data_IF_889535383898
#
_entry.id   IF_889535383898
#
_cell.length_a   1.000
_cell.length_b   1.000
_cell.length_c   1.000
_cell.angle_alpha   90.00
_cell.angle_beta   90.00
_cell.angle_gamma   90.00
#
_symmetry.space_group_name_H-M   'P 1'
#
loop_
_entity.id
_entity.type
_entity.pdbx_description
1 polymer ?
#
# COMPACT_ATOMS: atom_id res chain seq x y z
N UNK A 1 -10.87 -1.25 -7.20
CA UNK A 1 -10.69 -0.98 -7.82
C UNK A 1 -10.68 0.53 -6.80
N UNK A 2 -11.69 1.27 -6.76
CA UNK A 2 -12.59 2.52 -6.59
C UNK A 2 -12.26 2.75 -5.04
N UNK A 3 -12.37 1.64 -4.10
CA UNK A 3 -12.56 1.51 -2.53
C UNK A 3 -10.94 1.62 -2.34
N UNK A 4 -10.39 1.06 -3.21
CA UNK A 4 -8.70 0.66 -2.78
C UNK A 4 -7.81 2.07 -3.30
N UNK A 5 -8.75 2.98 -4.59
CA UNK A 5 -8.11 3.93 -4.47
C UNK A 5 -8.44 4.94 -4.07
N UNK A 6 -8.94 5.00 -2.93
CA UNK A 6 -10.13 6.07 -2.31
C UNK A 6 -10.83 6.89 -3.14
N UNK A 7 -11.56 6.65 -4.46
CA UNK A 7 -12.38 7.09 -5.09
C UNK A 7 -13.93 6.02 -4.65
N UNK A 8 -14.87 7.05 -5.30
CA UNK A 8 -16.12 6.73 -4.77
C UNK A 8 -16.92 6.58 -3.56
N UNK A 9 -18.05 6.16 -3.46
CA UNK A 9 -18.99 6.57 -2.33
C UNK A 9 -18.40 5.56 -1.33
N UNK A 10 -18.20 4.46 -1.15
CA UNK A 10 -17.39 3.78 -0.69
C UNK A 10 -15.59 3.29 -0.01
N UNK A 11 -15.21 4.59 -1.07
CA UNK A 11 -14.00 4.85 -1.00
C UNK A 11 -12.97 4.86 0.93
N UNK A 12 -11.85 4.02 1.16
CA UNK A 12 -11.40 3.81 2.20
C UNK A 12 -10.31 5.64 2.12
N UNK A 13 -10.21 6.27 3.15
CA UNK A 13 -10.07 7.85 3.77
C UNK A 13 -8.50 7.45 2.81
N UNK A 14 -8.38 8.80 1.86
CA UNK A 14 -6.56 8.69 1.04
C UNK A 14 -5.50 8.77 1.75
N UNK A 15 -5.82 9.06 3.12
CA UNK A 15 -3.99 8.54 4.11
C UNK A 15 -3.93 7.14 4.41
N UNK A 16 -5.37 6.19 4.06
CA UNK A 16 -5.08 5.08 4.58
C UNK A 16 -3.88 4.49 3.81
N UNK A 17 -3.16 4.24 3.98
CA UNK A 17 -2.01 3.66 3.01
C UNK A 17 -1.37 2.27 3.90
N UNK A 18 -1.59 1.19 3.07
CA UNK A 18 -1.34 -0.20 3.82
C UNK A 18 0.40 -0.53 3.62
N UNK A 19 1.09 -0.78 4.88
CA UNK A 19 2.20 -0.89 4.53
C UNK A 19 2.35 -2.72 4.51
N UNK A 20 3.07 -3.25 3.26
CA UNK A 20 3.05 -4.57 2.79
C UNK A 20 3.56 -5.78 4.07
N UNK A 21 4.61 -4.89 4.83
CA UNK A 21 5.29 -5.94 5.95
C UNK A 21 4.27 -6.13 6.98
N UNK A 22 4.12 -4.84 7.73
CA UNK A 22 3.03 -5.27 8.57
C UNK A 22 1.68 -5.88 8.07
N UNK A 23 1.10 -5.83 7.34
CA UNK A 23 0.20 -6.70 6.45
C UNK A 23 0.16 -8.09 6.15
N UNK A 24 1.70 -8.47 6.13
CA UNK A 24 1.89 -9.78 5.92
C UNK A 24 2.43 -10.28 7.42
N UNK A 25 2.75 -9.35 8.51
CA UNK A 25 2.94 -10.13 9.36
C UNK A 25 2.30 -9.98 10.64
N UNK A 26 0.64 -9.08 9.65
CA UNK A 26 -0.58 -9.51 10.47
C UNK A 26 -1.67 -11.04 10.14
N UNK A 27 -1.47 -10.73 8.94
CA UNK A 27 -2.32 -11.95 8.12
C UNK A 27 -1.53 -13.29 7.52
N UNK A 28 -0.36 -13.04 7.59
CA UNK A 28 0.99 -14.44 7.11
C UNK A 28 1.57 -14.97 8.16
N UNK A 29 1.46 -14.65 9.16
CA UNK A 29 2.36 -14.28 10.48
C UNK A 29 3.74 -15.76 10.07
N UNK A 30 3.78 -16.57 9.85
CA UNK A 30 4.55 -17.62 8.95
C UNK A 30 4.84 -17.94 7.50
N UNK A 31 4.61 -16.98 7.04
CA UNK A 31 4.81 -16.89 5.63
C UNK A 31 4.43 -17.71 5.12
N UNK A 32 3.78 -18.71 5.04
CA UNK A 32 2.89 -20.15 4.18
C UNK A 32 2.58 -19.67 2.99
N UNK A 33 1.44 -18.69 2.90
CA UNK A 33 1.11 -18.18 1.82
C UNK A 33 2.30 -17.35 0.94
N UNK A 34 3.01 -16.82 1.38
CA UNK A 34 4.09 -16.26 0.74
C UNK A 34 4.99 -17.41 0.33
N UNK A 35 5.64 -18.41 1.37
CA UNK A 35 6.34 -19.19 0.29
C UNK A 35 5.76 -20.08 -0.41
N UNK A 36 4.31 -20.47 -0.51
CA UNK A 36 3.71 -21.05 -1.56
C UNK A 36 3.50 -20.38 -2.86
N UNK A 37 3.71 -19.14 -3.11
CA UNK A 37 3.05 -18.61 -4.03
C UNK A 37 5.04 -18.03 -4.83
N UNK A 38 5.54 -16.95 -3.66
CA UNK A 38 7.08 -17.27 -3.94
C UNK A 38 7.90 -17.84 -4.02
N UNK A 39 8.68 -18.28 -4.79
CA UNK A 39 9.92 -18.64 -5.67
C UNK A 39 10.79 -18.32 -4.75
N UNK A 40 11.82 -18.81 -4.24
CA UNK A 40 12.86 -18.65 -3.30
C UNK A 40 13.52 -17.55 -3.60
N UNK A 41 13.99 -17.72 -5.40
CA UNK A 41 15.09 -16.90 -6.06
C UNK A 41 14.52 -15.62 -6.36
N UNK A 42 13.58 -15.11 -5.71
CA UNK A 42 12.30 -13.99 -5.98
C UNK A 42 12.41 -12.89 -4.80
N UNK A 43 13.36 -13.22 -3.96
CA UNK A 43 13.26 -12.40 -2.62
C UNK A 43 13.99 -11.36 -3.07
N UNK A 44 13.60 -10.37 -3.51
CA UNK A 44 13.98 -8.54 -4.13
C UNK A 44 13.22 -7.77 -3.49
N UNK A 45 14.99 -6.61 -3.32
CA UNK A 45 14.81 -5.73 -1.85
C UNK A 45 13.71 -4.90 -2.87
N UNK A 46 12.81 -4.08 -2.09
CA UNK A 46 12.08 -2.98 -2.23
C UNK A 46 11.97 -1.96 -3.52
N UNK A 47 11.57 -1.98 -4.76
CA UNK A 47 11.70 -1.17 -5.36
C UNK A 47 11.84 0.27 -5.41
N UNK A 48 10.85 0.60 -4.55
CA UNK A 48 11.05 2.12 -3.50
C UNK A 48 10.68 1.77 -2.45
N UNK A 49 11.38 3.17 -1.54
CA UNK A 49 11.52 3.59 -0.53
C UNK A 49 9.60 3.43 0.61
N UNK A 50 9.22 2.82 1.08
CA UNK A 50 7.99 2.78 1.61
C UNK A 50 7.58 3.78 2.82
N UNK A 51 8.74 4.66 3.21
CA UNK A 51 8.64 6.29 3.71
C UNK A 51 8.21 7.05 3.10
N UNK A 52 9.27 7.07 1.47
CA UNK A 52 9.05 8.05 0.47
C UNK A 52 7.71 7.71 -0.20
N UNK A 53 7.41 6.68 -0.53
CA UNK A 53 6.53 5.92 -1.29
C UNK A 53 4.99 6.66 -0.65
N UNK A 54 5.18 6.21 0.58
CA UNK A 54 3.68 6.75 1.43
C UNK A 54 3.61 8.26 1.77
N UNK A 55 4.76 8.99 1.94
CA UNK A 55 4.62 10.81 1.96
C UNK A 55 4.55 11.10 0.62
N UNK A 56 4.95 10.90 -0.54
CA UNK A 56 4.65 11.06 -1.63
C UNK A 56 3.00 11.08 -1.80
N UNK A 57 2.49 10.16 -1.84
CA UNK A 57 0.89 9.76 -1.99
C UNK A 57 0.15 10.24 -1.08
N UNK A 58 0.56 10.66 0.29
CA UNK A 58 -0.76 11.40 1.35
C UNK A 58 -0.53 13.11 0.39
N UNK A 59 0.82 13.58 0.12
CA UNK A 59 0.95 14.66 -0.48
C UNK A 59 -0.04 15.18 -1.73
N UNK A 60 0.67 13.85 -2.72
CA UNK A 60 -0.34 13.94 -3.84
C UNK A 60 -1.78 14.57 -3.65
N UNK A 61 -2.18 13.62 -3.14
CA UNK A 61 -4.01 13.32 -2.54
C UNK A 61 -4.48 14.78 -2.18
N UNK A 62 -3.61 15.08 -1.03
CA UNK A 62 -3.71 16.78 -0.42
C UNK A 62 -3.95 17.63 -1.24
N UNK A 63 -2.91 17.86 -2.46
CA UNK A 63 -3.15 19.04 -3.46
C UNK A 63 -3.62 18.78 -4.54
N UNK A 64 -4.46 16.90 -4.59
CA UNK A 64 -5.18 17.41 -5.88
C UNK A 64 -6.94 17.49 -4.70
N UNK A 65 -6.98 17.09 -3.72
CA UNK A 65 -8.08 17.66 -2.58
C UNK A 65 -8.01 19.34 -2.41
N UNK A 66 -6.86 19.75 -2.81
CA UNK A 66 -7.15 21.63 -2.59
C UNK A 66 -7.35 21.94 -3.67
N UNK A 67 -6.86 21.24 -4.59
CA UNK A 67 -6.85 22.12 -6.28
C UNK A 67 -8.09 22.39 -7.07
N UNK A 68 -9.07 21.43 -6.23
CA UNK A 68 -10.62 21.24 -6.61
C UNK A 68 -12.05 22.17 -5.84
N UNK A 69 -10.88 22.69 -4.45
CA UNK A 69 -11.69 23.39 -4.03
C UNK A 69 -11.20 25.29 -4.09
#
# INVERSE_FOLDING_TARGET
>A
WQWAASTGADGVPYFRIFNPLTQSEKFDKEGLFIKQYLSRTMAKKPIVSLDFSRKRAIEVFKRAKNANL
#
